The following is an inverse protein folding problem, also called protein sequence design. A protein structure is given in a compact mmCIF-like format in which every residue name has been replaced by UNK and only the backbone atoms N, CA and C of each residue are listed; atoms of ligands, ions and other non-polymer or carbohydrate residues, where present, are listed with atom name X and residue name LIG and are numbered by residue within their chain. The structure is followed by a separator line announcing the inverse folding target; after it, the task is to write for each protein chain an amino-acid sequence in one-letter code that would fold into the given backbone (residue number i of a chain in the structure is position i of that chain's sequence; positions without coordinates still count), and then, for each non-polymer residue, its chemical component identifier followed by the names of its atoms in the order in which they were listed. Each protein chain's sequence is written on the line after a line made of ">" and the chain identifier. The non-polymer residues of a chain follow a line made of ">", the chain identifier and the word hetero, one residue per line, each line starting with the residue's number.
data_IF_243877759558
#
_entry.id   IF_243877759558
#
_cell.length_a   1.000
_cell.length_b   1.000
_cell.length_c   1.000
_cell.angle_alpha   90.00
_cell.angle_beta   90.00
_cell.angle_gamma   90.00
#
_symmetry.space_group_name_H-M   'P 1'
#
loop_
_entity.id
_entity.type
_entity.pdbx_description
1 polymer ?
#
# COMPACT_ATOMS: atom_id res chain seq x y z
N UNK A 1 17.30 3.47 11.14
CA UNK A 1 16.23 2.96 11.13
C UNK A 1 15.18 3.47 10.35
N UNK A 2 14.93 3.50 9.58
CA UNK A 2 13.67 4.08 8.54
C UNK A 2 12.86 3.27 8.89
N UNK A 3 11.52 4.04 8.76
CA UNK A 3 10.08 3.29 8.76
C UNK A 3 9.63 2.81 7.33
N UNK A 4 8.87 1.38 6.96
CA UNK A 4 7.72 1.59 6.10
C UNK A 4 6.54 2.00 6.55
N UNK A 5 5.84 2.72 5.81
CA UNK A 5 4.40 2.95 5.92
C UNK A 5 3.72 1.82 5.48
N UNK A 6 2.76 1.42 5.49
CA UNK A 6 1.67 0.43 4.89
C UNK A 6 0.68 1.13 5.07
N UNK A 7 0.36 1.64 3.89
CA UNK A 7 -1.39 2.31 4.25
C UNK A 7 -2.68 1.62 3.46
N UNK A 8 -3.49 1.34 4.12
CA UNK A 8 -4.63 0.17 3.50
C UNK A 8 -5.92 0.57 3.15
N UNK A 9 -6.88 1.07 2.27
CA UNK A 9 -7.46 1.83 1.92
C UNK A 9 -9.16 1.25 2.46
N UNK A 10 -9.85 1.69 1.85
CA UNK A 10 -11.20 1.37 2.34
C UNK A 10 -11.80 0.19 1.79
N UNK A 11 -11.93 -0.22 2.82
CA UNK A 11 -12.89 -1.89 3.13
C UNK A 11 -11.89 -3.04 3.35
N UNK A 12 -10.71 -2.65 3.55
CA UNK A 12 -9.81 -3.45 4.33
C UNK A 12 -9.79 -3.75 5.36
N UNK A 13 -10.22 -3.23 6.38
CA UNK A 13 -10.65 -3.77 7.65
C UNK A 13 -11.64 -4.67 7.66
N UNK A 14 -12.17 -5.17 6.30
CA UNK A 14 -12.81 -6.52 6.22
C UNK A 14 -12.74 -7.59 5.98
N UNK A 15 -10.75 -7.28 5.33
CA UNK A 15 -10.38 -8.35 4.91
C UNK A 15 -10.51 -9.98 6.01
N UNK A 16 -10.93 -11.12 5.46
CA UNK A 16 -11.13 -12.17 5.93
C UNK A 16 -12.42 -12.78 6.68
N UNK A 17 -13.30 -11.24 6.06
CA UNK A 17 -14.97 -11.78 6.17
C UNK A 17 -15.47 -11.34 4.68
N UNK A 18 -14.98 -10.75 3.60
CA UNK A 18 -15.29 -10.38 2.22
C UNK A 18 -14.57 -11.17 1.03
N UNK A 19 -15.42 -11.57 0.75
CA UNK A 19 -15.19 -12.07 -0.51
C UNK A 19 -13.71 -13.07 -0.60
N UNK A 20 -13.89 -14.20 0.48
CA UNK A 20 -12.75 -15.02 0.47
C UNK A 20 -12.23 -15.75 -0.57
N UNK A 21 -13.01 -15.87 -1.62
CA UNK A 21 -12.48 -16.56 -2.91
C UNK A 21 -12.02 -15.67 -3.75
N UNK A 22 -11.76 -13.97 -3.72
CA UNK A 22 -11.20 -13.22 -4.02
C UNK A 22 -9.49 -13.02 -3.04
N UNK A 23 -9.68 -12.49 -2.20
CA UNK A 23 -8.77 -11.97 -0.66
C UNK A 23 -8.15 -13.26 0.13
N UNK A 24 -9.17 -14.13 0.30
CA UNK A 24 -8.12 -15.35 1.05
C UNK A 24 -9.55 -14.99 2.74
N UNK A 25 -8.87 -16.07 3.63
CA UNK A 25 -9.62 -15.89 4.85
C UNK A 25 -8.23 -14.83 5.95
N UNK A 26 -7.13 -14.62 5.56
CA UNK A 26 -6.69 -13.97 6.16
C UNK A 26 -6.70 -12.62 6.39
N UNK A 27 -6.90 -12.13 8.31
CA UNK A 27 -7.82 -11.05 8.00
C UNK A 27 -6.36 -9.70 8.01
N UNK A 28 -6.72 -8.25 8.50
CA UNK A 28 -6.03 -7.33 8.34
C UNK A 28 -4.39 -7.40 9.29
N UNK A 29 -5.32 -8.01 10.75
CA UNK A 29 -4.84 -8.25 11.68
C UNK A 29 -3.12 -9.38 11.30
N UNK A 30 -3.98 -10.30 10.74
CA UNK A 30 -2.81 -11.19 10.17
C UNK A 30 -1.57 -10.40 9.24
N UNK A 31 -2.03 -9.56 8.23
CA UNK A 31 -1.16 -8.87 6.98
C UNK A 31 -0.40 -8.04 8.00
N UNK A 32 -1.08 -7.25 8.66
CA UNK A 32 0.10 -6.38 9.93
C UNK A 32 1.37 -7.70 10.35
N UNK A 33 1.03 -8.60 10.53
CA UNK A 33 2.11 -9.29 11.51
C UNK A 33 2.89 -10.00 10.31
N UNK A 34 2.39 -10.46 8.94
CA UNK A 34 3.51 -10.73 7.77
C UNK A 34 4.76 -9.48 7.83
N UNK A 35 4.12 -8.26 7.71
CA UNK A 35 4.82 -6.87 7.63
C UNK A 35 5.59 -6.53 8.55
N UNK A 36 5.29 -6.80 10.09
CA UNK A 36 6.33 -6.91 10.97
C UNK A 36 7.44 -7.73 10.94
N UNK A 37 7.45 -8.88 10.53
CA UNK A 37 7.77 -10.04 10.18
C UNK A 37 9.55 -9.91 9.00
N UNK A 38 8.33 -8.86 7.88
CA UNK A 38 9.16 -8.68 6.77
C UNK A 38 9.92 -7.26 7.06
N UNK A 39 9.39 -6.34 7.66
CA UNK A 39 10.11 -5.38 7.98
C UNK A 39 11.43 -5.45 9.02
N UNK A 40 11.20 -6.53 10.06
CA UNK A 40 12.35 -6.28 10.87
C UNK A 40 12.99 -8.03 10.04
N UNK A 41 13.70 -8.26 8.83
CA UNK A 41 14.05 -8.75 8.25
C UNK A 41 15.01 -8.17 7.09
N UNK A 42 14.30 -6.66 7.14
CA UNK A 42 15.04 -5.82 6.00
C UNK A 42 15.61 -4.63 7.06
N UNK A 43 15.21 -4.77 8.44
CA UNK A 43 15.88 -2.95 9.09
C UNK A 43 15.53 -2.29 8.69
N UNK A 44 13.86 -2.32 8.79
CA UNK A 44 13.18 -1.37 8.79
C UNK A 44 11.88 -1.41 10.43
N UNK A 45 11.46 -0.30 10.35
CA UNK A 45 10.38 -0.05 11.26
C UNK A 45 8.93 -0.34 10.46
N UNK A 46 7.96 -0.66 11.19
CA UNK A 46 6.48 -0.40 10.53
C UNK A 46 5.41 0.54 11.01
N UNK A 47 5.08 1.25 10.14
CA UNK A 47 3.87 2.20 11.18
C UNK A 47 2.67 1.45 9.64
N UNK A 48 1.93 0.83 10.10
CA UNK A 48 0.80 -0.05 9.59
C UNK A 48 -0.57 0.55 10.06
N UNK A 49 -1.58 1.57 8.86
CA UNK A 49 -2.66 1.96 8.75
C UNK A 49 -3.64 1.61 8.03
N UNK A 50 -5.18 1.58 8.41
CA UNK A 50 -6.02 1.47 7.47
C UNK A 50 -6.86 2.69 7.65
N UNK A 51 -7.68 3.32 6.38
CA UNK A 51 -8.62 3.91 6.91
C UNK A 51 -9.99 4.14 5.24
N UNK A 52 -11.29 4.09 5.83
CA UNK A 52 -11.99 4.52 4.87
C UNK A 52 -12.27 5.51 4.26
N UNK A 53 -11.23 6.41 4.80
CA UNK A 53 -11.65 7.86 4.25
C UNK A 53 -10.71 8.74 3.65
N UNK A 54 -11.36 8.94 2.13
CA UNK A 54 -9.97 9.28 1.28
C UNK A 54 -9.09 10.38 1.41
N UNK A 55 -9.70 11.54 2.42
CA UNK A 55 -9.11 13.12 3.09
C UNK A 55 -7.91 12.86 3.75
N UNK A 56 -7.91 11.56 5.14
CA UNK A 56 -7.19 10.73 5.69
C UNK A 56 -6.20 10.42 5.26
N UNK A 57 -6.38 9.47 3.75
CA UNK A 57 -5.27 8.90 3.24
C UNK A 57 -4.60 9.94 2.23
N UNK A 58 -5.37 10.40 1.89
CA UNK A 58 -4.87 12.05 1.73
C UNK A 58 -3.35 12.53 2.19
N UNK A 59 -3.92 12.76 3.15
CA UNK A 59 -2.78 13.68 4.95
C UNK A 59 -2.02 13.21 5.00
N UNK A 60 -2.40 11.19 4.93
CA UNK A 60 -1.31 10.59 5.47
C UNK A 60 -0.20 10.47 4.21
N UNK A 61 -0.60 10.63 3.00
CA UNK A 61 0.50 10.40 2.05
C UNK A 61 1.42 12.05 2.14
N UNK A 62 0.87 13.38 2.63
CA UNK A 62 1.11 14.35 2.87
C UNK A 62 2.58 14.08 4.36
N UNK A 63 1.88 13.29 5.17
CA UNK A 63 2.69 13.03 6.39
C UNK A 63 3.64 12.59 5.74
N UNK A 64 3.71 10.96 4.93
CA UNK A 64 4.88 10.73 4.75
C UNK A 64 5.71 11.10 3.13
N UNK A 65 5.32 12.32 2.81
CA UNK A 65 6.55 13.06 2.08
C UNK A 65 7.14 13.66 2.82
N UNK A 66 6.50 14.40 3.74
CA UNK A 66 7.91 15.06 4.78
C UNK A 66 8.53 14.02 5.69
N UNK A 67 7.97 13.35 5.69
CA UNK A 67 9.37 11.88 6.56
C UNK A 67 9.94 11.53 5.21
N UNK A 68 9.70 11.27 3.99
CA UNK A 68 10.70 10.58 3.31
C UNK A 68 11.53 11.85 3.08
N UNK A 69 11.30 13.25 2.64
CA UNK A 69 12.54 14.49 2.45
C UNK A 69 12.75 14.25 3.42
N UNK A 70 12.92 14.01 5.12
CA UNK A 70 13.74 14.23 6.42
C UNK A 70 14.58 13.32 6.34
N UNK A 71 14.45 11.97 5.48
CA UNK A 71 15.45 10.95 5.53
C UNK A 71 14.85 9.67 6.62
N UNK A 72 13.85 10.09 7.11
CA UNK A 72 13.41 9.07 8.06
C UNK A 72 12.33 7.82 7.66
N UNK A 73 11.67 7.91 6.49
CA UNK A 73 10.70 6.91 6.18
C UNK A 73 11.57 6.26 4.37
N UNK A 74 11.14 5.28 4.39
CA UNK A 74 11.85 4.60 3.30
C UNK A 74 11.27 4.64 2.20
N UNK A 75 9.63 4.51 2.58
CA UNK A 75 8.89 4.84 1.37
C UNK A 75 7.01 4.72 2.00
N UNK A 76 6.36 4.33 1.17
CA UNK A 76 4.81 4.10 1.35
C UNK A 76 4.65 2.52 0.37
N UNK A 77 4.42 1.58 1.27
CA UNK A 77 3.34 1.05 0.45
C UNK A 77 1.88 1.23 0.58
N UNK A 78 1.06 1.19 -0.56
CA UNK A 78 -0.58 1.36 -0.67
C UNK A 78 -1.01 0.91 -1.08
N UNK A 79 -2.00 -0.34 -0.55
CA UNK A 79 -3.62 -1.16 -0.82
C UNK A 79 -4.36 0.05 -0.83
N UNK A 80 -4.45 0.88 -1.51
CA UNK A 80 -6.03 1.77 -1.79
C UNK A 80 -7.16 1.61 -1.95
N UNK A 81 -7.40 0.29 -2.13
CA UNK A 81 -8.76 -1.13 -2.37
C UNK A 81 -8.97 -0.34 -3.49
N UNK A 82 -10.91 0.43 -3.61
CA UNK A 82 -11.25 0.62 -4.67
C UNK A 82 -10.98 2.04 -5.27
N UNK A 83 -10.57 2.95 -4.16
CA UNK A 83 -9.45 4.15 -4.23
C UNK A 83 -8.97 4.42 -5.75
N UNK A 84 -7.76 3.37 -5.82
CA UNK A 84 -7.15 2.84 -6.85
C UNK A 84 -7.57 3.46 -8.24
N UNK A 85 -9.03 3.05 -8.68
CA UNK A 85 -9.64 3.40 -9.64
C UNK A 85 -10.47 4.78 -9.58
N UNK A 86 -10.70 5.48 -8.80
CA UNK A 86 -11.38 6.43 -8.93
C UNK A 86 -10.66 7.65 -8.31
N UNK A 87 -9.76 7.30 -7.40
CA UNK A 87 -8.93 8.76 -6.79
C UNK A 87 -8.21 9.61 -7.34
N UNK A 88 -8.22 10.59 -7.68
CA UNK A 88 -7.48 11.47 -8.66
C UNK A 88 -6.74 12.28 -8.01
N UNK A 89 -7.24 12.32 -6.55
CA UNK A 89 -6.96 13.80 -5.94
C UNK A 89 -5.70 12.67 -4.60
N UNK A 90 -5.41 11.33 -5.11
CA UNK A 90 -4.57 10.49 -4.31
C UNK A 90 -3.41 10.09 -5.35
N UNK A 91 -3.62 10.07 -6.77
CA UNK A 91 -3.25 10.57 -7.66
C UNK A 91 -1.66 11.76 -7.70
N UNK A 92 -2.77 13.22 -7.00
CA UNK A 92 -2.13 14.22 -7.20
C UNK A 92 -1.18 14.52 -5.54
N UNK A 93 -1.57 13.62 -4.53
CA UNK A 93 -0.73 13.83 -3.12
C UNK A 93 0.23 12.88 -3.85
N UNK A 94 0.35 11.54 -4.32
CA UNK A 94 2.06 11.15 -4.44
C UNK A 94 2.91 11.51 -5.34
N UNK A 95 2.43 12.75 -6.82
CA UNK A 95 2.78 13.14 -7.44
C UNK A 95 3.76 14.34 -6.39
N UNK A 96 2.64 14.82 -5.73
CA UNK A 96 3.02 16.23 -5.24
C UNK A 96 3.49 16.58 -4.31
N UNK A 97 4.03 15.08 -3.79
CA UNK A 97 4.82 14.99 -2.51
C UNK A 97 6.39 14.10 -2.96
N UNK A 98 6.44 13.81 -4.09
CA UNK A 98 7.37 13.01 -4.74
C UNK A 98 8.05 11.89 -3.81
N UNK A 99 6.66 11.54 -3.16
CA UNK A 99 7.52 10.46 -2.04
C UNK A 99 7.36 8.90 -2.72
N UNK A 100 8.13 7.69 -2.06
CA UNK A 100 8.86 6.85 -3.34
C UNK A 100 7.28 5.86 -2.57
N UNK A 101 5.94 4.98 -3.67
CA UNK A 101 5.43 4.55 -3.15
C UNK A 101 5.12 3.18 -4.27
N UNK A 102 4.90 2.34 -3.38
CA UNK A 102 4.54 0.98 -4.21
C UNK A 102 3.06 0.70 -4.19
N UNK A 103 2.27 0.74 -5.36
CA UNK A 103 1.13 -0.10 -5.35
C UNK A 103 1.12 -1.03 -4.98
N UNK A 104 0.38 -1.54 -4.28
CA UNK A 104 -0.08 -2.76 -4.41
C UNK A 104 -1.64 -3.52 -4.06
N UNK A 105 -1.80 -4.48 -4.85
CA UNK A 105 -3.25 -5.50 -4.63
C UNK A 105 -3.14 -6.42 -4.77
N UNK A 106 -4.08 -7.35 -3.63
CA UNK A 106 -3.93 -8.39 -3.05
C UNK A 106 -4.54 -9.42 -4.21
N UNK A 107 -5.57 -8.84 -4.88
CA UNK A 107 -5.76 -9.92 -6.10
C UNK A 107 -5.15 -9.15 -7.48
N UNK A 108 -5.16 -10.36 -8.62
CA UNK A 108 -5.08 -10.01 -10.25
C UNK A 108 -6.23 -9.02 -10.78
N UNK A 109 -5.97 -7.50 -10.57
CA UNK A 109 -6.75 -6.57 -10.54
C UNK A 109 -7.22 -6.89 -12.16
N UNK A 110 -6.53 -7.32 -12.97
CA UNK A 110 -6.86 -7.42 -14.77
C UNK A 110 -7.56 -8.60 -15.10
N UNK A 111 -7.73 -10.01 -13.55
CA UNK A 111 -8.42 -10.52 -14.38
C UNK A 111 -10.31 -10.48 -13.28
N UNK A 112 -10.38 -9.66 -12.86
CA UNK A 112 -11.69 -9.21 -12.29
C UNK A 112 -12.62 -7.94 -13.39
N UNK A 113 -13.40 -7.29 -12.85
CA UNK A 113 -14.55 -6.29 -13.62
C UNK A 113 -13.46 -5.21 -14.69
N UNK A 114 -13.87 -4.93 -15.25
CA UNK A 114 -13.70 -4.24 -16.27
C UNK A 114 -12.94 -2.75 -15.67
N UNK A 115 -13.43 -2.34 -14.62
CA UNK A 115 -13.49 -1.00 -14.18
C UNK A 115 -12.69 -1.01 -12.89
N UNK A 116 -11.63 -2.26 -12.56
CA UNK A 116 -10.64 -2.67 -11.97
C UNK A 116 -9.56 -2.40 -12.82
N UNK A 117 -9.36 -2.82 -14.26
CA UNK A 117 -8.14 -2.24 -15.21
C UNK A 117 -7.93 -1.32 -15.22
N UNK A 118 -8.17 -0.16 -15.17
CA UNK A 118 -7.38 1.04 -14.82
C UNK A 118 -7.20 1.19 -13.53
N UNK A 119 -5.93 2.13 -12.91
CA UNK A 119 -5.25 2.54 -11.96
C UNK A 119 -5.30 4.10 -12.12
N UNK A 120 -5.71 5.15 -11.08
CA UNK A 120 -5.06 6.51 -11.09
C UNK A 120 -3.67 6.29 -10.02
N UNK A 121 -3.28 5.72 -9.72
CA UNK A 121 -2.12 5.50 -9.00
C UNK A 121 -1.14 5.27 -9.33
N UNK A 122 -1.25 4.17 -10.44
CA UNK A 122 -0.30 3.61 -11.23
C UNK A 122 0.81 4.54 -11.88
N UNK A 123 0.50 5.58 -12.96
CA UNK A 123 1.72 6.80 -12.96
C UNK A 123 1.94 7.52 -12.16
N UNK A 124 1.70 8.05 -10.74
CA UNK A 124 2.72 8.44 -9.97
C UNK A 124 3.11 7.29 -9.07
N UNK A 125 2.86 6.02 -8.84
CA UNK A 125 3.80 5.21 -8.54
C UNK A 125 4.99 4.99 -9.17
N UNK A 126 6.25 4.21 -7.58
CA UNK A 126 7.31 3.62 -8.16
C UNK A 126 7.31 2.44 -8.74
N UNK A 127 6.76 1.26 -8.57
CA UNK A 127 6.49 0.33 -8.74
C UNK A 127 4.75 0.31 -8.57
N UNK A 128 4.39 -1.28 -9.24
CA UNK A 128 3.25 -1.55 -9.09
C UNK A 128 3.06 -3.14 -9.13
N UNK A 129 2.30 -3.70 -8.15
CA UNK A 129 2.38 -5.30 -7.86
C UNK A 129 0.75 -5.69 -7.42
N UNK A 130 0.57 -6.83 -7.89
CA UNK A 130 -0.74 -7.05 -8.12
C UNK A 130 -0.39 -8.95 -8.14
N UNK A 131 -1.50 -9.72 -7.19
CA UNK A 131 -2.20 -10.98 -7.45
C UNK A 131 -1.20 -11.74 -7.16
N UNK A 132 -0.76 -11.59 -5.32
CA UNK A 132 0.20 -12.06 -4.73
C UNK A 132 -0.60 -12.25 -3.73
N UNK A 133 -1.73 -12.55 -3.66
CA UNK A 133 -2.84 -12.52 -2.23
C UNK A 133 -1.64 -11.47 -1.16
N UNK A 134 -2.06 -11.88 0.08
CA UNK A 134 -1.48 -10.99 1.01
C UNK A 134 -0.04 -11.12 1.08
N UNK A 135 0.81 -12.34 0.45
CA UNK A 135 2.37 -12.46 0.29
C UNK A 135 2.94 -11.47 -0.39
N UNK A 136 1.74 -10.82 -0.97
CA UNK A 136 2.62 -9.35 -1.61
C UNK A 136 2.58 -8.18 -1.11
N UNK A 137 2.43 -8.13 0.47
CA UNK A 137 2.69 -7.60 1.53
C UNK A 137 4.21 -7.65 1.71
N UNK A 138 5.13 -8.58 2.12
CA UNK A 138 6.10 -8.68 2.69
C UNK A 138 6.94 -8.82 1.15
N UNK A 139 6.45 -9.23 -0.01
CA UNK A 139 7.05 -8.66 -1.27
C UNK A 139 7.46 -7.29 -1.49
N UNK A 140 6.71 -6.70 -1.26
CA UNK A 140 6.24 -5.60 -1.55
C UNK A 140 7.44 -4.66 -0.34
N UNK A 141 7.39 -5.07 0.65
CA UNK A 141 8.67 -4.28 1.34
C UNK A 141 9.55 -4.32 1.23
N UNK A 142 10.35 -6.14 0.70
CA UNK A 142 11.39 -6.35 0.48
C UNK A 142 11.88 -5.39 -1.02
N UNK A 143 10.87 -5.33 -1.51
CA UNK A 143 11.12 -4.85 -2.67
C UNK A 143 11.53 -3.22 -2.71
N UNK A 144 10.51 -2.52 -1.66
CA UNK A 144 10.90 -0.92 -1.07
C UNK A 144 12.27 -0.98 0.09
N UNK A 145 13.07 -1.85 0.42
CA UNK A 145 13.99 -2.17 0.71
C UNK A 145 14.82 -1.95 0.31
N UNK A 146 15.04 -3.00 -1.29
CA UNK A 146 15.93 -2.47 -2.11
C UNK A 146 16.37 -1.46 -2.90
N UNK A 147 15.14 -0.73 -3.03
CA UNK A 147 14.92 0.78 -3.56
C UNK A 147 15.39 1.43 -2.72
N UNK A 148 15.92 1.75 -1.28
CA UNK A 148 15.98 2.56 0.01
C UNK A 148 17.74 2.55 -0.04
N UNK A 149 18.32 1.74 -1.02
CA UNK A 149 19.92 1.26 -0.63
C UNK A 149 20.66 2.48 -1.51
#
# INVERSE_FOLDING_TARGET
>A
MKTALVLNGPNLNLLGTREPAVYGSATLADVEQLCEKACAAHGLKLDFRQSNHEGELVDWIHEAGRLHAAGTLAGVIFNAGAYTHTSIALHDAIKGTGVTLIELHISNVHAREAFRHHSYLSPAAKAVMCGFGVQGYPLAIAGLAAMAV
#
